data_IF_054981904095
#
_entry.id   IF_054981904095
#
_cell.length_a   1.000
_cell.length_b   1.000
_cell.length_c   1.000
_cell.angle_alpha   90.00
_cell.angle_beta   90.00
_cell.angle_gamma   90.00
#
_symmetry.space_group_name_H-M   'P 1'
#
loop_
_entity.id
_entity.type
_entity.pdbx_description
1 polymer ?
#
# COMPACT_ATOMS: atom_id res chain seq x y z
N UNK A 1 -3.40 -7.78 -4.42
CA UNK A 1 -2.92 -8.14 -5.63
C UNK A 1 -1.32 -7.95 -5.85
N UNK A 2 -0.93 -6.80 -5.82
CA UNK A 2 0.39 -6.48 -6.02
C UNK A 2 1.40 -6.94 -4.87
N UNK A 3 1.36 -7.48 -3.84
CA UNK A 3 2.76 -8.22 -3.59
C UNK A 3 2.46 -10.25 -4.07
N UNK A 4 1.31 -10.01 -4.91
CA UNK A 4 1.72 -11.21 -5.88
C UNK A 4 2.21 -11.42 -7.30
N UNK A 5 2.58 -9.70 -7.69
CA UNK A 5 2.94 -9.47 -8.68
C UNK A 5 4.63 -9.23 -8.54
N UNK A 6 5.45 -9.56 -6.88
CA UNK A 6 6.74 -9.19 -7.26
C UNK A 6 6.91 -8.20 -6.08
N UNK A 7 5.95 -7.20 -5.51
CA UNK A 7 6.11 -6.22 -4.84
C UNK A 7 5.90 -6.79 -3.19
N UNK A 8 7.07 -5.73 -2.67
CA UNK A 8 7.34 -5.95 -0.94
C UNK A 8 5.89 -4.68 -0.20
N UNK A 9 5.81 -5.60 1.18
CA UNK A 9 4.59 -4.39 1.26
C UNK A 9 5.76 -3.86 2.26
N UNK A 10 5.70 -2.23 2.40
CA UNK A 10 5.70 -1.25 3.03
C UNK A 10 5.00 -1.75 4.61
N UNK A 11 3.88 -1.29 4.24
CA UNK A 11 2.66 -1.59 5.27
C UNK A 11 1.26 -2.09 4.61
N UNK A 12 0.82 -2.78 5.80
CA UNK A 12 -0.35 -3.60 5.28
C UNK A 12 -1.26 -2.16 5.49
N UNK A 13 -2.48 -2.48 4.26
CA UNK A 13 -3.55 -1.78 4.57
C UNK A 13 -4.81 -1.26 5.90
N UNK A 14 -4.23 -0.24 6.31
CA UNK A 14 -5.18 0.31 7.78
C UNK A 14 -5.84 1.37 7.97
N UNK A 15 -6.31 1.47 8.94
CA UNK A 15 -7.34 2.78 8.93
C UNK A 15 -6.65 3.65 9.59
N UNK A 16 -6.40 5.07 8.76
CA UNK A 16 -5.92 5.83 9.58
C UNK A 16 -7.03 7.15 10.20
N UNK A 17 -6.04 8.01 11.23
CA UNK A 17 -7.05 8.43 12.16
C UNK A 17 -7.40 10.20 11.12
N UNK A 18 -7.03 9.97 10.09
CA UNK A 18 -7.86 11.09 9.12
C UNK A 18 -8.73 10.49 7.94
N UNK A 19 -9.50 9.46 8.16
CA UNK A 19 -10.75 8.86 7.46
C UNK A 19 -10.46 8.21 6.04
N UNK A 20 -9.23 7.95 5.67
CA UNK A 20 -8.99 6.88 4.91
C UNK A 20 -8.22 5.50 5.33
N UNK A 21 -8.61 4.55 4.84
CA UNK A 21 -7.79 3.47 4.86
C UNK A 21 -6.61 3.33 3.92
N UNK A 22 -5.26 3.39 4.10
CA UNK A 22 -3.94 3.23 3.56
C UNK A 22 -3.37 2.20 3.22
N UNK A 23 -2.54 1.99 2.42
CA UNK A 23 -1.39 0.76 2.93
C UNK A 23 -0.02 1.31 1.42
N UNK A 24 0.90 0.70 1.61
CA UNK A 24 2.25 0.67 0.83
C UNK A 24 2.95 -0.28 0.59
N UNK A 25 3.10 -0.39 -0.70
CA UNK A 25 4.03 -1.28 -1.32
C UNK A 25 5.18 -1.15 -2.06
N UNK A 26 6.42 -1.54 -2.71
CA UNK A 26 7.38 -1.21 -2.90
C UNK A 26 7.62 -2.31 -4.25
N UNK A 27 7.40 -1.97 -5.59
CA UNK A 27 7.53 -2.89 -6.68
C UNK A 27 9.14 -3.40 -6.92
N UNK A 28 9.44 -4.33 -8.08
CA UNK A 28 10.48 -4.80 -8.64
C UNK A 28 11.68 -4.07 -8.95
N UNK A 29 11.28 -2.66 -9.13
CA UNK A 29 12.05 -1.42 -9.61
C UNK A 29 12.38 -0.41 -8.78
N UNK A 30 11.87 -0.87 -7.71
CA UNK A 30 12.00 0.41 -6.55
C UNK A 30 11.13 1.28 -5.80
N UNK A 31 10.29 1.68 -6.71
CA UNK A 31 9.10 2.58 -6.84
C UNK A 31 8.04 2.06 -5.92
N UNK A 32 7.92 3.30 -5.04
CA UNK A 32 7.19 3.38 -3.78
C UNK A 32 5.09 3.28 -4.48
N UNK A 33 4.47 2.68 -4.08
CA UNK A 33 3.09 2.69 -4.16
C UNK A 33 2.21 2.74 -3.55
N UNK A 34 1.29 3.90 -2.83
CA UNK A 34 0.36 4.06 -2.18
C UNK A 34 -0.56 4.20 -2.52
N UNK A 35 -1.34 3.12 -1.63
CA UNK A 35 -3.24 3.00 -2.09
C UNK A 35 -3.97 3.81 -0.89
N UNK A 36 -4.43 4.59 -1.15
CA UNK A 36 -5.50 5.43 -0.66
C UNK A 36 -6.87 4.85 -0.22
N UNK A 37 -8.06 4.31 0.28
CA UNK A 37 -9.75 4.81 -0.03
C UNK A 37 -10.09 5.36 1.42
N UNK A 38 -11.00 6.35 0.64
CA UNK A 38 -12.36 6.70 1.73
C UNK A 38 -12.68 5.71 2.95
N UNK A 39 -12.76 5.78 4.13
CA UNK A 39 -13.74 4.96 4.65
C UNK A 39 -14.45 5.20 4.39
#
# INVERSE_FOLDING_TARGET
RAIRAGAESIHPPADQPYGDRSGGVTDAWGNQWYMATPL
#
